data_IF_510614354416
#
_entry.id   IF_510614354416
#
_cell.length_a   1.000
_cell.length_b   1.000
_cell.length_c   1.000
_cell.angle_alpha   90.00
_cell.angle_beta   90.00
_cell.angle_gamma   90.00
#
_symmetry.space_group_name_H-M   'P 1'
#
loop_
_entity.id
_entity.type
_entity.pdbx_description
1 polymer ?
#
# COMPACT_ATOMS: atom_id res chain seq x y z
N UNK A 1 -3.80 -13.00 15.43
CA UNK A 1 -4.21 -11.71 15.26
C UNK A 1 -3.13 -10.59 14.62
N UNK A 2 -1.82 -10.02 15.44
CA UNK A 2 -1.11 -9.51 14.67
C UNK A 2 -0.36 -9.47 13.36
N UNK A 3 0.10 -10.93 13.49
CA UNK A 3 0.29 -11.97 12.37
C UNK A 3 -0.08 -12.19 11.11
N UNK A 4 -1.91 -12.66 11.50
CA UNK A 4 -2.80 -12.57 10.55
C UNK A 4 -3.25 -11.25 10.07
N UNK A 5 -2.97 -10.02 10.77
CA UNK A 5 -3.02 -8.69 9.96
C UNK A 5 -2.04 -8.24 9.29
N UNK A 6 -0.90 -8.11 9.51
CA UNK A 6 0.56 -8.31 8.76
C UNK A 6 0.57 -8.89 7.63
N UNK A 7 0.15 -10.19 7.84
CA UNK A 7 -0.25 -10.99 6.35
C UNK A 7 -0.98 -11.19 5.27
N UNK A 8 -2.58 -10.33 5.88
CA UNK A 8 -3.48 -9.47 5.27
C UNK A 8 -3.05 -8.26 4.74
N UNK A 9 -2.47 -7.14 5.15
CA UNK A 9 -1.51 -6.08 4.39
C UNK A 9 -0.36 -6.40 3.26
N UNK A 10 0.07 -7.21 4.00
CA UNK A 10 1.08 -7.97 2.56
C UNK A 10 0.88 -8.19 1.70
N UNK A 11 -0.61 -8.92 1.71
CA UNK A 11 -1.07 -9.87 0.65
C UNK A 11 -1.88 -8.73 -0.34
N UNK A 12 -2.62 -7.90 0.74
CA UNK A 12 -3.26 -6.65 -0.45
C UNK A 12 -1.73 -5.84 -0.94
N UNK A 13 -1.12 -5.61 -0.62
CA UNK A 13 0.13 -4.83 -1.43
C UNK A 13 0.74 -5.76 -2.50
N UNK A 14 0.95 -6.88 -2.25
CA UNK A 14 1.34 -7.78 -3.41
C UNK A 14 0.15 -8.12 -4.09
N UNK A 15 -1.27 -7.92 -3.46
CA UNK A 15 -2.06 -8.40 -4.83
C UNK A 15 -1.95 -7.04 -6.04
N UNK A 16 -2.19 -5.76 -5.49
CA UNK A 16 -2.03 -4.70 -5.84
C UNK A 16 -0.77 -4.21 -6.79
N UNK A 17 0.51 -4.63 -6.10
CA UNK A 17 1.44 -4.85 -7.64
C UNK A 17 1.51 -6.14 -8.31
N UNK A 18 0.75 -6.83 -8.18
CA UNK A 18 0.57 -7.79 -9.03
C UNK A 18 -0.53 -7.53 -10.17
N UNK A 19 -1.45 -6.77 -9.83
CA UNK A 19 -2.49 -6.39 -10.88
C UNK A 19 -1.98 -5.45 -11.75
N UNK A 20 -0.96 -3.90 -11.34
CA UNK A 20 0.05 -2.70 -11.95
C UNK A 20 0.85 -3.92 -12.68
N UNK A 21 1.40 -5.00 -12.55
CA UNK A 21 2.65 -5.39 -13.41
C UNK A 21 2.01 -6.36 -14.57
N UNK A 22 0.71 -6.80 -14.52
CA UNK A 22 0.01 -7.46 -15.49
C UNK A 22 -0.81 -6.70 -16.47
N UNK A 23 -0.95 -5.81 -16.01
CA UNK A 23 -1.94 -4.56 -16.35
C UNK A 23 -1.95 -4.48 -17.81
N UNK A 24 -2.82 -4.35 -18.93
CA UNK A 24 -2.66 -3.98 -20.49
C UNK A 24 -3.69 -3.25 -20.84
N UNK A 25 -3.80 -2.83 -21.66
CA UNK A 25 -5.04 -2.31 -22.44
C UNK A 25 -6.27 -2.62 -22.17
N UNK A 26 -6.38 -3.86 -21.63
CA UNK A 26 -7.89 -4.59 -21.48
C UNK A 26 -8.69 -4.36 -19.73
N UNK A 27 -7.55 -4.42 -19.05
CA UNK A 27 -7.70 -4.36 -17.92
C UNK A 27 -7.32 -3.16 -17.67
N UNK A 28 -7.28 -1.54 -17.80
CA UNK A 28 -7.04 -0.81 -17.13
C UNK A 28 -8.28 0.05 -16.82
N UNK A 29 -9.50 -0.10 -17.19
CA UNK A 29 -10.59 0.03 -16.34
C UNK A 29 -10.33 -0.23 -15.19
N UNK A 30 -10.52 -1.20 -14.75
CA UNK A 30 -10.24 -1.63 -13.13
C UNK A 30 -9.38 -1.43 -12.85
N UNK A 31 -8.33 -0.59 -12.97
CA UNK A 31 -6.70 -0.71 -12.36
C UNK A 31 -7.05 0.42 -11.31
N UNK A 32 -7.88 1.46 -11.53
CA UNK A 32 -8.40 2.82 -10.74
C UNK A 32 -9.12 2.22 -9.49
N UNK A 33 -10.07 1.32 -9.94
CA UNK A 33 -11.14 1.14 -8.79
C UNK A 33 -10.55 -0.67 -7.68
N UNK A 34 -9.53 -1.10 -8.05
CA UNK A 34 -9.15 -2.05 -7.82
C UNK A 34 -7.56 -1.68 -6.92
N UNK A 35 -7.30 -0.18 -7.31
CA UNK A 35 -6.46 0.43 -6.31
C UNK A 35 -6.87 1.10 -5.35
N UNK A 36 -8.11 1.68 -5.52
CA UNK A 36 -8.34 2.16 -4.21
C UNK A 36 -9.37 1.30 -3.34
N UNK A 37 -9.65 -0.11 -3.98
CA UNK A 37 -10.18 -0.92 -3.35
C UNK A 37 -9.34 -1.60 -1.84
N UNK A 38 -8.33 -2.08 -2.37
CA UNK A 38 -6.82 -2.32 -2.32
C UNK A 38 -6.58 -2.10 -0.70
N UNK A 39 -6.44 -0.12 -1.46
CA UNK A 39 -5.78 1.21 -0.34
C UNK A 39 -7.56 1.32 0.93
N UNK A 40 -7.94 1.06 0.71
CA UNK A 40 -9.16 1.23 1.66
C UNK A 40 -8.62 -0.02 2.41
N UNK A 41 -8.51 -1.28 1.87
CA UNK A 41 -8.28 -2.67 3.17
C UNK A 41 -7.35 -2.24 4.05
N UNK A 42 -5.93 -1.76 3.47
CA UNK A 42 -5.04 -1.65 3.86
C UNK A 42 -5.19 -0.44 4.94
N UNK A 43 -5.97 0.53 4.65
CA UNK A 43 -5.95 1.75 5.57
C UNK A 43 -7.12 1.16 6.80
N UNK A 44 -8.25 0.56 6.57
CA UNK A 44 -8.74 -0.80 8.12
C UNK A 44 -7.73 -0.59 8.78
N UNK A 45 -6.40 -0.94 8.55
CA UNK A 45 -5.85 -2.36 9.97
C UNK A 45 -4.62 -1.14 10.14
N UNK A 46 -3.98 0.26 10.03
CA UNK A 46 -3.24 1.19 10.51
C UNK A 46 -3.56 2.37 10.92
N UNK A 47 -3.13 2.74 11.98
CA UNK A 47 -3.05 3.97 12.28
C UNK A 47 -2.58 4.98 11.02
N UNK A 48 -3.39 6.01 10.83
CA UNK A 48 -3.68 7.04 9.85
C UNK A 48 -2.53 8.07 10.12
N UNK A 49 -1.46 8.33 9.15
CA UNK A 49 -0.45 9.35 9.72
C UNK A 49 0.03 9.85 8.37
N UNK A 50 0.30 11.22 8.30
CA UNK A 50 0.81 12.27 7.06
C UNK A 50 1.63 11.21 5.66
N UNK A 51 2.54 10.23 6.47
CA UNK A 51 3.20 9.90 5.91
C UNK A 51 2.92 8.87 5.00
N UNK A 52 1.52 8.10 5.75
CA UNK A 52 0.56 7.23 5.23
C UNK A 52 0.02 7.38 3.90
N UNK A 53 -0.85 8.80 4.83
CA UNK A 53 -1.75 9.79 3.40
C UNK A 53 -0.77 10.17 2.31
N UNK A 54 0.13 10.59 2.49
CA UNK A 54 1.07 10.97 1.68
C UNK A 54 1.48 9.74 0.27
N UNK A 55 2.33 9.10 1.03
CA UNK A 55 2.27 7.50 -0.08
C UNK A 55 1.09 6.37 -0.78
N UNK A 56 0.01 6.88 -0.09
CA UNK A 56 -0.95 6.06 -0.60
C UNK A 56 -1.86 7.37 -1.56
N UNK A 57 -1.67 8.97 -1.05
CA UNK A 57 -2.11 9.53 -2.41
C UNK A 57 -1.05 9.33 -3.33
N UNK A 58 -0.08 9.40 -3.76
CA UNK A 58 1.15 8.97 -4.38
C UNK A 58 0.78 7.78 -4.86
N UNK A 59 0.58 6.85 -4.58
CA UNK A 59 0.09 5.45 -5.11
C UNK A 59 -1.26 5.12 -6.23
N UNK A 60 -2.38 5.54 -5.53
CA UNK A 60 -3.14 6.19 -6.28
C UNK A 60 -2.71 6.72 -7.46
N UNK A 61 -2.78 7.83 -7.22
CA UNK A 61 -2.39 8.83 -8.44
C UNK A 61 -1.12 8.43 -9.36
N UNK A 62 -0.27 7.32 -9.03
CA UNK A 62 0.75 6.98 -10.56
C UNK A 62 0.05 5.99 -10.72
N UNK A 63 -0.92 5.01 -9.96
CA UNK A 63 -1.69 4.06 -10.71
C UNK A 63 -2.71 4.49 -11.92
N UNK A 64 -3.60 5.40 -11.30
CA UNK A 64 -4.17 6.39 -12.06
C UNK A 64 -3.51 6.85 -13.55
N UNK A 65 -2.45 7.34 -13.14
CA UNK A 65 -1.54 7.80 -14.61
C UNK A 65 -1.12 6.82 -15.67
N UNK A 66 -0.83 5.45 -15.04
CA UNK A 66 -0.77 4.59 -15.47
C UNK A 66 -1.13 4.08 -16.10
N UNK A 67 -2.77 3.69 -15.80
CA UNK A 67 -4.00 3.27 -16.11
C UNK A 67 -4.26 4.35 -17.55
N UNK A 68 -4.11 5.48 -17.44
CA UNK A 68 -4.47 6.26 -18.46
C UNK A 68 -3.44 6.60 -19.48
N UNK A 69 -2.24 6.30 -19.53
CA UNK A 69 -1.78 5.78 -20.37
C UNK A 69 -1.53 4.46 -21.17
N UNK A 70 -2.58 3.56 -20.89
CA UNK A 70 -2.59 2.21 -21.16
C UNK A 70 -4.44 2.49 -22.23
N UNK A 71 -5.05 3.66 -21.76
CA UNK A 71 -6.92 3.79 -22.36
C UNK A 71 -6.19 4.47 -23.68
N UNK A 72 -5.51 5.60 -23.59
CA UNK A 72 -4.84 6.59 -24.42
C UNK A 72 -3.72 5.94 -25.47
N UNK A 73 -3.76 4.45 -25.22
CA UNK A 73 -2.36 3.99 -25.96
C UNK A 73 -1.37 4.59 -26.06
N UNK A 74 -0.87 4.99 -25.20
CA UNK A 74 0.42 6.31 -25.32
C UNK A 74 1.59 4.95 -25.92
N UNK A 75 2.62 5.50 -26.66
CA UNK A 75 3.81 5.10 -27.04
C UNK A 75 4.23 4.01 -25.80
N UNK A 76 4.96 3.23 -25.97
CA UNK A 76 5.22 1.81 -25.51
C UNK A 76 5.96 1.98 -24.53
N UNK A 77 7.13 3.14 -24.61
CA UNK A 77 8.35 3.29 -23.69
C UNK A 77 7.34 4.36 -22.42
N UNK A 78 6.53 5.29 -22.60
CA UNK A 78 5.90 5.89 -21.86
C UNK A 78 4.63 4.75 -21.06
N UNK A 79 4.44 4.31 -21.46
CA UNK A 79 3.52 3.23 -20.86
C UNK A 79 4.21 2.32 -19.96
N UNK A 80 5.38 1.73 -20.22
CA UNK A 80 6.77 1.43 -19.16
C UNK A 80 6.91 1.84 -18.23
N UNK A 81 7.19 3.19 -18.75
CA UNK A 81 7.67 4.15 -17.20
C UNK A 81 6.86 4.52 -16.62
N UNK A 82 5.56 4.78 -16.99
CA UNK A 82 4.29 4.68 -16.29
C UNK A 82 4.28 3.65 -15.01
N UNK A 83 4.14 2.35 -16.10
CA UNK A 83 4.27 1.15 -15.15
C UNK A 83 4.83 0.97 -13.86
N UNK A 84 6.32 1.57 -14.16
CA UNK A 84 7.85 1.70 -13.38
C UNK A 84 7.44 2.76 -12.07
N UNK A 85 6.65 3.83 -12.39
CA UNK A 85 6.35 4.81 -11.63
C UNK A 85 5.44 4.21 -10.43
N UNK A 86 4.49 3.89 -11.39
CA UNK A 86 3.42 2.78 -10.30
C UNK A 86 3.85 1.74 -9.43
N UNK A 87 4.49 0.98 -9.66
CA UNK A 87 5.30 -0.08 -9.18
C UNK A 87 6.18 0.71 -7.97
N UNK A 88 6.95 1.60 -7.95
CA UNK A 88 7.83 1.86 -7.50
C UNK A 88 6.87 3.12 -6.12
N UNK A 89 5.99 3.57 -6.56
CA UNK A 89 5.27 4.47 -5.42
C UNK A 89 4.90 2.54 -4.84
N UNK A 90 4.01 1.74 -5.19
CA UNK A 90 3.63 0.59 -4.13
C UNK A 90 4.53 0.15 -3.70
N UNK A 91 5.61 0.50 -3.62
CA UNK A 91 6.87 -0.60 -2.99
C UNK A 91 7.53 1.03 -2.16
N UNK A 92 7.26 1.97 -2.16
CA UNK A 92 7.16 2.65 -1.15
C UNK A 92 6.61 2.81 -0.18
N UNK A 93 4.94 2.57 -0.66
CA UNK A 93 3.54 2.53 0.22
C UNK A 93 4.32 1.29 0.93
N UNK A 94 4.46 -0.28 0.54
CA UNK A 94 4.77 -1.43 1.38
C UNK A 94 6.12 -0.70 2.07
N UNK A 95 7.06 -0.08 2.08
CA UNK A 95 8.31 0.23 3.34
C UNK A 95 7.49 1.24 4.32
N UNK A 96 6.59 2.36 3.92
CA UNK A 96 6.15 3.07 4.81
C UNK A 96 4.98 2.54 5.17
N UNK A 97 4.31 1.33 5.42
CA UNK A 97 3.45 0.54 6.21
C UNK A 97 3.92 -0.50 7.18
N UNK A 98 5.47 -1.10 6.46
CA UNK A 98 6.52 -1.73 7.25
C UNK A 98 6.84 -1.30 8.39
N UNK A 99 7.57 0.00 8.76
CA UNK A 99 7.85 0.54 9.28
C UNK A 99 6.57 1.45 10.34
N UNK A 100 5.43 1.56 9.85
CA UNK A 100 4.39 1.71 10.50
C UNK A 100 4.05 0.49 11.51
N UNK A 101 3.91 -0.69 10.96
CA UNK A 101 3.29 -1.17 11.83
C UNK A 101 4.44 -2.02 12.86
N UNK A 102 5.64 -2.06 12.49
CA UNK A 102 7.19 -2.62 13.45
C UNK A 102 6.92 -0.97 14.46
N UNK A 103 6.54 -0.07 14.53
CA UNK A 103 6.46 1.21 15.07
C UNK A 103 5.23 0.70 16.59
N UNK A 104 4.25 0.63 16.05
CA UNK A 104 3.15 0.24 16.89
C UNK A 104 3.43 -0.99 17.58
N UNK A 105 3.44 -2.06 17.35
CA UNK A 105 4.19 -3.11 18.13
C UNK A 105 4.80 -3.57 19.31
N UNK A 106 6.26 -2.31 18.72
CA UNK A 106 6.86 -1.94 19.76
C UNK A 106 6.28 -0.74 21.00
N UNK A 107 5.67 -0.05 20.99
CA UNK A 107 4.73 0.99 21.29
C UNK A 107 4.04 0.13 22.22
N UNK A 108 3.70 -1.02 22.39
CA UNK A 108 2.32 -2.15 22.40
C UNK A 108 2.83 -2.29 23.32
N UNK A 109 4.13 -3.31 22.89
CA UNK A 109 5.03 -4.12 24.27
C UNK A 109 5.44 -2.86 25.31
N UNK A 110 5.98 -1.89 24.95
CA UNK A 110 6.27 -0.59 26.12
C UNK A 110 5.35 -0.82 26.81
N UNK A 111 3.78 -0.21 26.57
CA UNK A 111 2.53 -0.46 27.57
C UNK A 111 2.41 -1.05 28.21
N UNK A 112 2.72 -2.33 27.63
CA UNK A 112 2.23 -3.78 28.81
C UNK A 112 3.46 -3.75 29.62
N UNK A 113 4.91 -3.56 29.31
CA UNK A 113 5.56 -4.09 30.53
C UNK A 113 5.42 -2.59 31.86
N UNK A 114 5.34 -1.57 31.29
CA UNK A 114 4.64 -1.02 32.14
C UNK A 114 3.64 -0.80 33.06
N UNK A 115 2.39 -1.33 32.89
CA UNK A 115 1.46 -1.80 33.08
C UNK A 115 1.82 -3.44 34.19
N UNK A 116 2.38 -3.80 33.60
CA UNK A 116 2.94 -5.07 34.35
C UNK A 116 4.06 -4.43 35.83
N UNK A 117 4.29 -3.24 35.63
CA UNK A 117 5.44 -2.96 36.46
C UNK A 117 4.49 -2.29 37.35
N UNK A 118 3.63 -1.24 37.04
CA UNK A 118 2.53 -0.31 38.31
C UNK A 118 1.77 -1.78 38.81
N UNK A 119 1.00 -3.02 38.39
CA UNK A 119 0.44 -3.89 39.01
C UNK A 119 1.16 -4.84 40.10
N UNK A 120 2.05 -4.42 39.62
CA UNK A 120 3.68 -5.56 40.49
C UNK A 120 3.85 -4.85 41.72
N UNK A 121 3.66 -3.61 42.04
CA UNK A 121 3.89 -2.78 43.35
C UNK A 121 3.09 -2.98 44.22
#
# INVERSE_FOLDING_TARGET
MIDEVQNYLISEIETLRSAVFRAGALNAKALGPSAEAHLENVLRFVVVSPEIEDATFATVTRVALFARSLYAQAEIAAIEQARRDALAAIDALATVLERATLSQAGAMESRLDAAIAVLSR
#
